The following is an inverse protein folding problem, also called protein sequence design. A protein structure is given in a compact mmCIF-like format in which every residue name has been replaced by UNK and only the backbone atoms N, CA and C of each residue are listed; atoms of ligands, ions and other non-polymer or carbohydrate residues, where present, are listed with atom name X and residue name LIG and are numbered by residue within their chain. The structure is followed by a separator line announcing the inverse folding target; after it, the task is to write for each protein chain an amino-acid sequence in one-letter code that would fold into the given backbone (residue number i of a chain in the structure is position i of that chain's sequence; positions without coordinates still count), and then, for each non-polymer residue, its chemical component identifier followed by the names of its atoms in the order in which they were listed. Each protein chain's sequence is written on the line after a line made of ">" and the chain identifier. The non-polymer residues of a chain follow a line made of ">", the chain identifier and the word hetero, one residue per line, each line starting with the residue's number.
data_IF_321876109459
#
_entry.id   IF_321876109459
#
_cell.length_a   1.000
_cell.length_b   1.000
_cell.length_c   1.000
_cell.angle_alpha   90.00
_cell.angle_beta   90.00
_cell.angle_gamma   90.00
#
_symmetry.space_group_name_H-M   'P 1'
#
loop_
_entity.id
_entity.type
_entity.pdbx_description
1 polymer ?
#
# COMPACT_ATOMS: atom_id res chain seq x y z
N UNK A 1 -85.39 33.40 -26.73
CA UNK A 1 -83.91 33.62 -25.99
C UNK A 1 -82.92 32.21 -26.36
N UNK A 2 -82.02 32.23 -26.64
CA UNK A 2 -81.27 31.25 -27.39
C UNK A 2 -80.55 30.01 -26.24
N UNK A 3 -80.75 28.87 -26.30
CA UNK A 3 -80.30 27.96 -25.63
C UNK A 3 -78.83 27.60 -26.08
N UNK A 4 -77.85 27.85 -25.29
CA UNK A 4 -76.80 27.53 -25.36
C UNK A 4 -76.06 26.37 -24.78
N UNK A 5 -75.53 25.65 -25.77
CA UNK A 5 -75.13 23.96 -25.77
C UNK A 5 -74.25 23.91 -24.82
N UNK A 6 -73.72 23.77 -23.69
CA UNK A 6 -72.50 23.41 -23.12
C UNK A 6 -71.89 21.87 -23.39
N UNK A 7 -71.18 22.00 -24.49
CA UNK A 7 -70.34 20.92 -25.00
C UNK A 7 -68.95 20.77 -23.93
N UNK A 8 -69.16 19.49 -23.37
CA UNK A 8 -68.30 19.03 -22.60
C UNK A 8 -66.85 17.57 -23.40
N UNK A 9 -66.13 17.74 -23.21
CA UNK A 9 -64.80 17.27 -24.13
C UNK A 9 -64.19 16.10 -23.30
N UNK A 10 -64.13 15.20 -23.57
CA UNK A 10 -63.24 14.16 -22.79
C UNK A 10 -62.17 13.69 -23.90
N UNK A 11 -61.32 14.08 -24.24
CA UNK A 11 -60.33 13.22 -25.24
C UNK A 11 -59.00 12.60 -24.43
N UNK A 12 -59.14 11.12 -24.85
CA UNK A 12 -58.23 10.16 -24.24
C UNK A 12 -56.72 10.35 -25.66
N UNK A 13 -55.30 10.08 -25.47
CA UNK A 13 -54.76 10.11 -26.94
C UNK A 13 -53.92 8.83 -26.07
N UNK A 14 -54.15 7.60 -27.09
CA UNK A 14 -53.44 6.40 -26.79
C UNK A 14 -52.44 6.64 -28.51
N UNK A 15 -51.02 6.64 -27.97
CA UNK A 15 -50.33 5.96 -29.19
C UNK A 15 -49.22 4.75 -29.34
N UNK A 16 -49.71 3.81 -30.19
CA UNK A 16 -48.81 2.80 -29.73
C UNK A 16 -47.62 2.88 -31.08
N UNK A 17 -46.07 2.86 -30.59
CA UNK A 17 -45.62 2.88 -32.54
C UNK A 17 -45.77 1.60 -33.01
N UNK A 18 -46.03 2.01 -34.42
CA UNK A 18 -46.36 0.27 -35.22
C UNK A 18 -44.82 0.40 -36.17
N UNK A 19 -44.17 -0.55 -35.34
CA UNK A 19 -43.07 -0.93 -35.87
C UNK A 19 -41.43 -0.94 -34.60
N UNK A 20 -41.57 -2.44 -34.18
CA UNK A 20 -40.34 -2.30 -33.12
C UNK A 20 -38.90 -2.02 -33.36
N UNK A 21 -38.64 -1.39 -34.31
CA UNK A 21 -37.27 -1.63 -34.87
C UNK A 21 -36.08 -0.78 -33.99
N UNK A 22 -36.92 0.63 -33.95
CA UNK A 22 -35.91 1.93 -33.29
C UNK A 22 -36.17 0.89 -31.77
N UNK A 23 -36.60 0.72 -30.86
CA UNK A 23 -36.93 -0.13 -29.28
C UNK A 23 -35.89 -1.29 -29.47
N UNK A 24 -35.64 -1.94 -30.68
CA UNK A 24 -35.10 -3.24 -30.43
C UNK A 24 -33.25 -2.58 -30.70
N UNK A 25 -33.51 -1.64 -31.36
CA UNK A 25 -32.18 -1.00 -31.98
C UNK A 25 -31.40 -0.48 -30.28
N UNK A 26 -32.23 0.62 -29.49
CA UNK A 26 -31.96 0.63 -28.55
C UNK A 26 -31.53 -0.10 -27.44
N UNK A 27 -32.45 -1.20 -27.21
CA UNK A 27 -32.43 -2.29 -26.00
C UNK A 27 -30.83 -2.57 -26.46
N UNK A 28 -30.59 -2.96 -27.37
CA UNK A 28 -29.05 -3.63 -28.08
C UNK A 28 -27.82 -3.15 -28.20
N UNK A 29 -28.40 -1.51 -28.53
CA UNK A 29 -27.11 -0.79 -27.88
C UNK A 29 -27.13 -0.58 -26.36
N UNK A 30 -27.73 -0.65 -25.33
CA UNK A 30 -27.97 -0.83 -23.88
C UNK A 30 -27.34 -2.13 -23.71
N UNK A 31 -27.52 -3.07 -24.26
CA UNK A 31 -26.59 -4.34 -24.05
C UNK A 31 -25.27 -4.52 -24.52
N UNK A 32 -24.65 -3.72 -25.32
CA UNK A 32 -23.41 -3.61 -25.83
C UNK A 32 -22.76 -3.00 -25.26
N UNK A 33 -23.25 -1.92 -24.80
CA UNK A 33 -22.53 -0.76 -23.54
C UNK A 33 -22.57 -1.70 -22.13
N UNK A 34 -23.46 -1.99 -21.64
CA UNK A 34 -23.14 -2.86 -20.53
C UNK A 34 -22.23 -4.49 -20.35
N UNK A 35 -22.04 -4.94 -21.78
CA UNK A 35 -20.95 -5.68 -22.19
C UNK A 35 -19.72 -4.96 -21.68
N UNK A 36 -19.95 -3.89 -22.60
CA UNK A 36 -18.33 -3.38 -22.52
C UNK A 36 -18.01 -2.62 -20.95
N UNK A 37 -18.85 -2.10 -20.47
CA UNK A 37 -19.06 -1.81 -18.73
C UNK A 37 -18.66 -3.33 -17.82
N UNK A 38 -18.87 -4.51 -18.06
CA UNK A 38 -18.84 -5.55 -17.32
C UNK A 38 -17.02 -5.68 -18.06
N UNK A 39 -16.49 -5.55 -19.13
CA UNK A 39 -15.38 -5.83 -19.52
C UNK A 39 -14.22 -4.87 -18.92
N UNK A 40 -14.86 -3.57 -18.92
CA UNK A 40 -13.79 -2.63 -18.30
C UNK A 40 -13.53 -3.13 -16.90
N UNK A 41 -14.24 -3.35 -16.19
CA UNK A 41 -14.89 -3.51 -14.70
C UNK A 41 -13.40 -5.10 -14.28
N UNK A 42 -14.14 -6.00 -15.30
CA UNK A 42 -13.00 -7.05 -14.96
C UNK A 42 -11.94 -6.57 -15.76
N UNK A 43 -11.29 -5.69 -16.56
CA UNK A 43 -10.02 -5.28 -17.07
C UNK A 43 -9.26 -4.31 -15.64
N UNK A 44 -9.89 -3.50 -15.00
CA UNK A 44 -9.81 -2.64 -13.73
C UNK A 44 -9.84 -3.52 -12.52
N UNK A 45 -9.62 -4.35 -12.34
CA UNK A 45 -10.11 -5.81 -11.13
C UNK A 45 -8.90 -6.11 -11.56
N UNK A 46 -8.59 -6.64 -12.67
CA UNK A 46 -7.53 -7.20 -12.85
C UNK A 46 -5.83 -6.06 -12.70
N UNK A 47 -6.22 -4.94 -13.47
CA UNK A 47 -5.10 -4.60 -13.41
C UNK A 47 -4.78 -4.04 -11.86
N UNK A 48 -5.57 -3.92 -10.71
CA UNK A 48 -5.41 -3.59 -9.31
C UNK A 48 -5.09 -4.77 -8.38
N UNK A 49 -5.18 -5.95 -9.15
CA UNK A 49 -4.64 -7.06 -8.46
C UNK A 49 -3.38 -7.07 -8.67
N UNK A 50 -2.79 -6.63 -10.02
CA UNK A 50 -2.04 -6.99 -10.39
C UNK A 50 -0.60 -5.76 -9.90
N UNK A 51 -1.10 -4.80 -9.50
CA UNK A 51 -0.59 -3.51 -8.73
C UNK A 51 -0.66 -4.40 -7.04
N UNK A 52 -0.99 -4.62 -6.65
CA UNK A 52 -1.25 -4.69 -5.28
C UNK A 52 -0.51 -6.46 -5.45
N UNK A 53 0.14 -7.17 -6.49
CA UNK A 53 0.64 -7.91 -6.13
C UNK A 53 2.47 -7.82 -6.38
N UNK A 54 2.59 -6.48 -7.46
CA UNK A 54 3.53 -5.83 -7.38
C UNK A 54 4.11 -4.73 -5.97
N UNK A 55 3.26 -4.17 -5.64
CA UNK A 55 3.73 -3.47 -4.63
C UNK A 55 4.09 -4.19 -3.28
N UNK A 56 3.20 -5.46 -3.15
CA UNK A 56 4.09 -6.50 -2.45
C UNK A 56 5.20 -7.11 -2.49
N UNK A 57 5.50 -7.54 -3.78
CA UNK A 57 6.95 -8.11 -3.81
C UNK A 57 7.78 -7.18 -4.09
N UNK A 58 7.65 -5.53 -4.44
CA UNK A 58 8.39 -4.15 -3.89
C UNK A 58 8.76 -4.16 -2.52
N UNK A 59 7.61 -4.32 -1.35
CA UNK A 59 8.17 -4.35 -0.06
C UNK A 59 9.06 -5.31 0.30
N UNK A 60 8.54 -6.97 0.03
CA UNK A 60 9.42 -7.82 0.30
C UNK A 60 10.95 -7.35 -0.03
N UNK A 61 10.94 -7.15 -1.39
CA UNK A 61 12.24 -7.09 -1.96
C UNK A 61 13.15 -5.34 -1.07
N UNK A 62 12.81 -4.82 -1.07
CA UNK A 62 13.41 -3.37 0.01
C UNK A 62 13.54 -3.79 1.40
N UNK A 63 12.61 -5.04 1.78
CA UNK A 63 13.24 -5.06 3.35
C UNK A 63 14.24 -6.44 3.17
N UNK A 64 14.36 -7.21 2.22
CA UNK A 64 15.47 -7.93 2.17
C UNK A 64 16.47 -6.98 1.73
N UNK A 65 16.85 -5.78 1.08
CA UNK A 65 17.28 -4.67 0.77
C UNK A 65 18.02 -3.91 2.35
N UNK A 66 17.04 -3.58 3.17
CA UNK A 66 16.78 -3.55 3.91
C UNK A 66 17.95 -3.71 4.93
N UNK A 67 18.22 -5.09 5.43
CA UNK A 67 19.21 -6.05 5.69
C UNK A 67 20.12 -6.34 5.29
N UNK A 68 20.72 -5.96 4.11
CA UNK A 68 21.97 -6.15 3.30
C UNK A 68 22.53 -4.70 3.60
N UNK A 69 21.69 -3.65 3.89
CA UNK A 69 22.26 -2.35 3.66
C UNK A 69 22.70 -2.23 5.18
N UNK A 70 21.87 -2.71 6.23
CA UNK A 70 22.33 -2.39 8.11
C UNK A 70 23.23 -3.14 7.86
N UNK A 71 23.41 -4.56 7.72
CA UNK A 71 24.86 -5.37 7.54
C UNK A 71 25.79 -4.57 6.67
N UNK A 72 25.82 -4.20 5.89
CA UNK A 72 27.09 -3.07 4.72
C UNK A 72 27.57 -2.21 6.34
N UNK A 73 26.47 -1.45 6.54
CA UNK A 73 26.59 0.34 7.55
C UNK A 73 27.31 -0.38 8.93
N UNK A 74 27.21 -1.91 9.53
CA UNK A 74 27.79 -2.67 10.48
C UNK A 74 29.01 -2.75 9.99
N UNK A 75 29.37 -3.19 8.60
CA UNK A 75 30.55 -3.69 8.64
C UNK A 75 31.54 -2.50 8.08
N UNK A 76 30.77 -0.97 7.71
CA UNK A 76 31.58 0.19 7.61
C UNK A 76 31.86 0.85 8.62
N UNK A 77 31.24 0.75 9.99
CA UNK A 77 31.53 0.95 11.16
C UNK A 77 32.63 0.21 11.73
N UNK A 78 32.95 -0.85 11.48
CA UNK A 78 33.86 -1.60 12.10
C UNK A 78 35.20 -1.65 11.18
N UNK A 79 35.24 -1.14 10.14
CA UNK A 79 36.28 -0.42 9.27
C UNK A 79 36.96 0.60 9.71
N UNK A 80 35.99 1.74 10.13
CA UNK A 80 36.20 3.40 10.73
C UNK A 80 37.06 2.81 11.94
N UNK A 81 36.34 2.05 13.08
CA UNK A 81 37.05 2.02 13.37
C UNK A 81 38.92 1.22 13.68
N UNK A 82 38.60 0.37 12.63
CA UNK A 82 39.91 -0.39 12.79
C UNK A 82 40.93 0.45 12.06
N UNK A 83 40.28 1.08 11.21
CA UNK A 83 41.37 2.51 10.69
C UNK A 83 41.80 3.70 11.52
N UNK A 84 40.45 3.95 11.69
CA UNK A 84 41.25 4.87 13.12
C UNK A 84 42.21 4.32 14.05
N UNK A 85 42.34 3.00 14.12
CA UNK A 85 43.12 2.52 15.21
C UNK A 85 44.40 2.49 15.09
N UNK A 86 44.49 2.31 13.67
CA UNK A 86 45.93 2.37 12.11
C UNK A 86 46.40 3.59 12.41
N UNK A 87 45.65 4.58 12.51
CA UNK A 87 45.91 6.14 12.15
C UNK A 87 46.89 6.46 13.52
N UNK A 88 45.90 6.19 14.77
CA UNK A 88 46.01 6.64 15.71
C UNK A 88 47.24 6.10 16.43
N UNK A 89 47.65 4.38 16.52
CA UNK A 89 48.64 4.11 16.54
C UNK A 89 49.38 3.25 15.78
N UNK A 90 50.23 4.27 14.77
CA UNK A 90 50.79 4.25 13.55
C UNK A 90 52.10 3.07 14.31
N UNK A 91 52.60 1.80 13.11
CA UNK A 91 53.49 0.92 13.82
C UNK A 91 55.04 1.27 13.47
N UNK A 92 55.86 1.80 14.21
CA UNK A 92 56.88 2.31 14.37
C UNK A 92 57.89 1.25 12.73
N UNK A 93 57.66 0.41 12.93
CA UNK A 93 58.86 -0.20 12.04
C UNK A 93 58.07 -0.20 10.66
N UNK A 94 56.99 0.08 10.16
CA UNK A 94 56.33 0.17 8.88
C UNK A 94 56.58 1.55 8.22
N UNK A 95 56.53 2.44 9.05
CA UNK A 95 56.36 4.17 9.02
C UNK A 95 57.12 4.73 8.02
N UNK A 96 57.61 4.52 6.61
CA UNK A 96 58.31 5.36 5.98
C UNK A 96 57.44 6.61 5.71
N UNK A 97 57.54 7.42 5.06
CA UNK A 97 57.04 9.08 4.83
C UNK A 97 56.01 8.75 4.17
N UNK A 98 56.25 7.93 3.07
CA UNK A 98 54.75 7.86 2.72
C UNK A 98 53.83 6.90 3.21
N UNK A 99 53.80 5.82 4.65
CA UNK A 99 53.37 5.13 4.90
C UNK A 99 52.27 5.78 5.92
N UNK A 100 52.42 6.98 6.38
CA UNK A 100 51.61 7.71 6.82
C UNK A 100 50.66 8.42 6.55
N UNK A 101 50.93 8.70 5.06
CA UNK A 101 49.79 9.00 3.78
C UNK A 101 49.11 7.80 3.59
N UNK A 102 49.47 6.88 3.36
CA UNK A 102 48.76 5.88 2.90
C UNK A 102 47.47 5.10 3.96
N UNK A 103 47.75 5.33 5.25
CA UNK A 103 46.72 5.04 6.41
C UNK A 103 45.99 6.23 6.35
N UNK A 104 46.47 7.60 6.33
CA UNK A 104 45.57 8.64 6.43
C UNK A 104 44.21 8.47 5.15
N UNK A 105 45.11 7.84 3.93
CA UNK A 105 44.24 8.16 2.59
C UNK A 105 43.09 6.96 2.84
N UNK A 106 43.57 5.21 3.71
CA UNK A 106 42.62 4.10 4.31
C UNK A 106 41.70 4.91 5.15
N UNK A 107 41.74 5.86 6.33
CA UNK A 107 40.72 6.14 7.27
C UNK A 107 39.86 7.39 6.25
N UNK A 108 40.44 8.20 5.13
CA UNK A 108 39.45 9.06 5.01
C UNK A 108 38.80 8.04 3.95
N UNK A 109 39.18 7.07 3.39
CA UNK A 109 38.19 6.31 2.52
C UNK A 109 37.44 5.52 3.50
N UNK A 110 37.64 4.63 4.56
CA UNK A 110 36.77 4.01 5.64
C UNK A 110 35.62 5.21 5.86
N UNK A 111 36.02 6.39 6.54
CA UNK A 111 35.28 7.68 6.32
C UNK A 111 33.75 7.52 5.43
N UNK A 112 34.31 7.77 4.20
CA UNK A 112 33.60 8.24 3.08
C UNK A 112 32.48 6.95 2.79
N UNK A 113 32.92 5.67 2.47
CA UNK A 113 32.34 3.98 2.42
C UNK A 113 31.32 4.31 3.55
N UNK A 114 31.66 4.85 5.04
CA UNK A 114 30.21 5.00 6.34
C UNK A 114 29.13 5.96 6.13
N UNK A 115 29.76 7.09 5.40
CA UNK A 115 28.87 7.98 5.06
C UNK A 115 27.97 7.67 3.72
N UNK A 116 28.45 6.81 2.61
CA UNK A 116 27.57 6.35 1.91
C UNK A 116 26.75 5.20 2.17
N UNK A 117 27.42 4.20 2.88
CA UNK A 117 26.53 3.20 3.27
C UNK A 117 25.12 3.81 4.27
N UNK A 118 25.55 4.56 5.07
CA UNK A 118 24.58 5.86 5.83
C UNK A 118 22.92 6.10 5.13
N UNK A 119 24.07 7.03 4.26
CA UNK A 119 22.79 7.35 2.64
C UNK A 119 21.91 6.26 2.18
N UNK A 120 22.65 5.17 1.94
CA UNK A 120 22.03 4.05 1.35
C UNK A 120 20.96 3.41 2.39
N UNK A 121 21.04 3.44 4.02
CA UNK A 121 20.30 2.66 4.92
C UNK A 121 19.22 3.90 4.80
N UNK A 122 19.67 4.96 4.72
CA UNK A 122 18.42 6.39 4.70
C UNK A 122 17.75 6.42 3.42
N UNK A 123 17.95 5.92 2.57
CA UNK A 123 17.24 5.94 1.28
C UNK A 123 16.73 4.89 0.76
N UNK A 124 16.45 3.37 1.65
CA UNK A 124 16.10 2.07 1.28
C UNK A 124 14.70 2.41 2.36
N UNK A 125 14.77 2.94 4.02
CA UNK A 125 13.81 2.87 4.62
C UNK A 125 12.57 3.94 4.17
N UNK A 126 13.18 5.32 3.48
CA UNK A 126 12.08 6.13 2.92
C UNK A 126 11.42 5.68 1.66
N UNK A 127 12.73 4.62 0.75
CA UNK A 127 11.20 3.74 -0.26
C UNK A 127 10.54 3.15 0.37
N UNK A 128 10.86 2.58 1.34
CA UNK A 128 10.03 1.28 1.51
C UNK A 128 8.40 1.94 2.67
N UNK A 129 9.01 2.96 3.12
CA UNK A 129 7.80 3.93 3.82
C UNK A 129 6.72 4.01 2.34
N UNK A 130 7.38 5.26 1.58
CA UNK A 130 6.91 5.04 0.23
C UNK A 130 6.06 4.02 -0.08
N UNK A 131 6.31 2.63 -0.70
CA UNK A 131 5.83 1.84 -1.26
C UNK A 131 4.68 1.36 0.00
N UNK A 132 4.68 1.21 1.03
CA UNK A 132 3.88 1.17 2.08
C UNK A 132 2.65 1.90 1.69
N UNK A 133 2.94 3.25 1.51
CA UNK A 133 1.78 4.29 1.77
C UNK A 133 1.55 3.76 0.06
N UNK A 134 1.81 3.94 -0.90
CA UNK A 134 0.93 3.04 -2.31
C UNK A 134 0.74 1.72 -2.19
N UNK A 135 0.94 0.81 -1.27
CA UNK A 135 -0.08 -0.03 -1.16
C UNK A 135 -0.96 -0.02 -0.50
N UNK A 136 -1.16 1.01 0.51
CA UNK A 136 -2.60 1.56 1.20
C UNK A 136 -3.04 2.56 0.36
N UNK A 137 -2.58 3.10 -0.75
CA UNK A 137 -3.55 3.92 -1.33
C UNK A 137 -4.18 2.70 -2.45
N UNK A 138 -3.75 1.90 -3.19
CA UNK A 138 -4.08 0.85 -4.29
C UNK A 138 -5.53 0.34 -3.66
N UNK A 139 -4.87 -0.23 -2.20
CA UNK A 139 -6.05 -0.69 -1.16
C UNK A 139 -7.66 0.32 -1.10
N UNK A 140 -6.94 1.43 -1.08
CA UNK A 140 -8.37 2.60 -0.57
C UNK A 140 -7.77 2.86 0.70
N UNK A 141 -7.44 2.23 1.51
CA UNK A 141 -7.35 2.51 2.90
C UNK A 141 -6.61 3.04 4.12
N UNK A 142 -5.83 3.94 2.60
CA UNK A 142 -5.13 5.21 3.23
C UNK A 142 -5.32 6.04 4.57
N UNK A 143 -6.52 6.45 4.83
CA UNK A 143 -7.40 7.64 5.29
C UNK A 143 -7.20 6.93 6.64
N UNK A 144 -7.75 5.43 6.66
CA UNK A 144 -7.91 4.75 8.00
C UNK A 144 -6.43 4.19 7.89
N UNK A 145 -5.41 3.96 7.57
CA UNK A 145 -4.59 3.77 8.36
C UNK A 145 -3.64 4.80 8.33
N UNK A 146 -3.97 6.17 8.18
CA UNK A 146 -3.38 7.62 8.67
C UNK A 146 -4.74 8.10 9.92
N UNK A 147 -5.32 7.03 10.16
CA UNK A 147 -6.30 7.53 11.30
C UNK A 147 -7.10 8.45 10.76
N UNK A 148 -7.38 8.87 9.81
CA UNK A 148 -8.22 9.97 9.34
C UNK A 148 -9.64 9.70 8.97
N UNK A 149 -10.11 10.07 10.15
CA UNK A 149 -12.01 9.68 9.64
C UNK A 149 -12.53 10.27 8.84
N UNK A 150 -13.23 10.08 8.00
CA UNK A 150 -13.60 10.65 7.09
C UNK A 150 -15.13 9.79 6.63
N UNK A 151 -16.31 11.01 7.11
CA UNK A 151 -18.04 10.67 7.18
C UNK A 151 -18.38 9.86 5.58
N UNK A 152 -17.26 10.17 5.04
CA UNK A 152 -17.92 9.17 3.29
C UNK A 152 -17.13 8.52 2.84
N UNK A 153 -15.82 8.03 3.70
CA UNK A 153 -15.22 7.22 3.55
C UNK A 153 -15.61 5.81 3.01
N UNK A 154 -15.57 5.64 1.52
CA UNK A 154 -16.26 3.85 0.89
C UNK A 154 -15.52 3.28 1.53
N UNK A 155 -14.53 3.40 2.41
CA UNK A 155 -14.30 1.68 2.62
C UNK A 155 -14.58 1.97 4.32
N UNK A 156 -14.90 2.60 5.05
CA UNK A 156 -15.44 2.65 5.95
C UNK A 156 -16.78 2.26 6.12
N UNK A 157 -17.88 2.68 4.84
CA UNK A 157 -19.27 2.62 4.60
C UNK A 157 -19.64 0.76 4.16
N UNK A 158 -18.35 0.23 3.70
CA UNK A 158 -18.51 -1.48 3.12
C UNK A 158 -18.75 -1.99 4.94
N UNK A 159 -18.15 -1.44 5.90
CA UNK A 159 -18.48 -2.17 7.56
C UNK A 159 -19.87 -1.84 7.74
N UNK A 160 -20.61 -0.55 7.66
CA UNK A 160 -22.31 -0.04 7.56
C UNK A 160 -22.67 -0.94 6.32
N UNK A 161 -22.47 -1.62 5.32
CA UNK A 161 -23.17 -2.67 4.78
C UNK A 161 -23.16 -4.30 5.39
N UNK A 162 -22.99 -4.38 6.28
CA UNK A 162 -23.56 -5.24 7.74
C UNK A 162 -24.72 -5.36 7.34
N UNK A 163 -25.42 -6.86 6.06
CA UNK A 163 -26.35 -7.37 5.82
C UNK A 163 -27.43 -7.59 7.32
N UNK A 164 -28.52 -6.82 7.03
CA UNK A 164 -29.15 -6.99 8.20
C UNK A 164 -29.33 -8.25 8.72
N UNK A 165 -28.36 -8.85 9.76
CA UNK A 165 -28.34 -9.95 10.47
C UNK A 165 -29.25 -10.94 10.60
N UNK A 166 -30.42 -11.22 10.28
CA UNK A 166 -31.24 -12.04 10.86
C UNK A 166 -32.62 -11.26 11.74
N UNK A 167 -33.53 -11.76 12.16
CA UNK A 167 -34.73 -11.06 12.76
C UNK A 167 -34.88 -11.28 14.19
N UNK A 168 -35.19 -9.68 14.50
CA UNK A 168 -34.87 -9.05 15.98
C UNK A 168 -35.06 -10.60 17.22
N UNK A 169 -34.04 -10.34 17.61
CA UNK A 169 -33.91 -11.36 18.84
C UNK A 169 -32.76 -11.65 19.82
N UNK A 170 -31.45 -11.81 19.56
CA UNK A 170 -30.23 -12.01 19.72
C UNK A 170 -29.71 -10.36 21.06
N UNK A 171 -29.65 -11.03 22.45
CA UNK A 171 -29.12 -9.29 23.05
C UNK A 171 -27.96 -9.14 22.52
N UNK A 172 -27.69 -7.81 22.51
CA UNK A 172 -26.28 -7.05 21.65
C UNK A 172 -25.08 -7.90 22.47
N UNK A 173 -24.28 -8.25 21.14
CA UNK A 173 -22.95 -9.12 21.61
C UNK A 173 -22.54 -7.49 21.56
N UNK A 174 -21.69 -7.03 23.01
CA UNK A 174 -20.80 -5.98 22.85
C UNK A 174 -19.90 -6.03 22.03
N UNK A 175 -19.84 -5.30 20.77
CA UNK A 175 -18.56 -4.88 19.92
C UNK A 175 -17.91 -4.59 20.93
N UNK A 176 -16.74 -5.20 21.76
CA UNK A 176 -15.80 -5.31 21.82
C UNK A 176 -14.47 -3.75 21.61
N UNK A 177 -14.90 -2.64 22.33
CA UNK A 177 -13.79 -1.58 21.80
C UNK A 177 -12.37 -2.72 22.93
N UNK A 178 -11.56 -2.28 22.23
CA UNK A 178 -10.18 -1.93 22.54
C UNK A 178 -9.99 -3.56 23.19
N UNK A 179 -9.04 -3.93 22.66
CA UNK A 179 -7.44 -4.71 22.67
C UNK A 179 -6.15 -3.76 22.09
N UNK A 180 -5.85 -3.27 23.00
CA UNK A 180 -4.74 -2.36 22.10
C UNK A 180 -3.22 -3.60 22.09
N UNK A 181 -3.04 -3.72 20.98
CA UNK A 181 -2.10 -4.94 20.75
C UNK A 181 -1.20 -4.33 21.55
N UNK A 182 -0.98 -5.43 22.43
CA UNK A 182 -0.04 -5.57 23.84
C UNK A 182 1.34 -6.14 22.67
N UNK A 183 2.47 -5.46 23.49
CA UNK A 183 3.57 -5.42 22.81
C UNK A 183 4.40 -6.75 22.66
N UNK A 184 3.63 -7.82 23.14
CA UNK A 184 4.00 -9.13 23.23
C UNK A 184 3.81 -10.02 21.54
N UNK A 185 3.22 -8.93 20.83
CA UNK A 185 3.29 -10.33 19.44
C UNK A 185 4.64 -9.95 18.58
N UNK A 186 5.89 -9.43 19.12
CA UNK A 186 7.03 -9.25 18.69
C UNK A 186 7.99 -10.61 18.88
N UNK A 187 7.51 -11.27 20.10
CA UNK A 187 8.05 -12.60 20.75
C UNK A 187 7.94 -13.92 20.16
N UNK A 188 6.80 -14.24 19.08
CA UNK A 188 6.84 -15.49 18.22
C UNK A 188 7.68 -14.88 16.79
N UNK A 189 8.07 -14.00 16.47
CA UNK A 189 9.42 -13.79 15.51
C UNK A 189 10.66 -14.20 16.09
N UNK A 190 11.28 -14.63 17.10
CA UNK A 190 12.29 -14.51 17.58
C UNK A 190 12.59 -15.87 17.99
N UNK A 191 11.36 -16.95 17.83
CA UNK A 191 11.60 -18.15 18.09
C UNK A 191 11.88 -18.60 16.29
N UNK A 192 11.02 -18.07 15.45
CA UNK A 192 11.27 -18.39 14.08
C UNK A 192 12.71 -18.96 13.29
N UNK A 193 13.53 -17.23 13.99
CA UNK A 193 14.63 -16.66 13.99
C UNK A 193 15.76 -18.34 14.50
N UNK A 194 15.93 -18.53 15.68
CA UNK A 194 16.72 -19.45 16.49
C UNK A 194 16.04 -21.21 15.60
N UNK A 195 15.21 -21.20 15.20
CA UNK A 195 15.36 -22.64 14.17
C UNK A 195 15.64 -22.60 13.09
N UNK A 196 15.92 -21.56 12.09
CA UNK A 196 16.55 -21.74 10.92
C UNK A 196 17.62 -21.53 10.85
N UNK A 197 18.72 -20.96 12.26
CA UNK A 197 20.09 -20.81 12.67
C UNK A 197 21.17 -21.91 12.67
N UNK A 198 19.91 -23.34 13.02
CA UNK A 198 20.47 -24.69 13.45
C UNK A 198 20.35 -25.17 11.83
N UNK A 199 20.67 -25.19 10.46
CA UNK A 199 20.75 -25.85 10.05
C UNK A 199 22.38 -24.62 8.57
#
# INVERSE_FOLDING_TARGET
>A
ATAEFADWELGALFSVPIGRRGAKASVRAAEQELIRDIRLLQQRRLSVMYDLSNHLRQLEYLYLRFETVEKQLAAANKWVNGARLRYQNPNPDTVDSDGLVNILNDYLAAIRFRTDAAADRAAIIARYNTELVRLEETKGTLLSFLGIEYLADPCNQLSCFQMPSAPLGSPPVARNSEEPIAPDAYLGWQEFRESNARY
#
